data_IF_732663277854
#
_entry.id   IF_732663277854
#
_cell.length_a   1.000
_cell.length_b   1.000
_cell.length_c   1.000
_cell.angle_alpha   90.00
_cell.angle_beta   90.00
_cell.angle_gamma   90.00
#
_symmetry.space_group_name_H-M   'P 1'
#
loop_
_entity.id
_entity.type
_entity.pdbx_description
1 polymer ?
#
# COMPACT_ATOMS: atom_id res chain seq x y z
N UNK A 1 37.00 -13.44 -14.21
CA UNK A 1 35.12 -13.47 -14.07
C UNK A 1 35.09 -13.02 -15.60
N UNK A 2 33.74 -13.17 -16.54
CA UNK A 2 33.13 -12.14 -17.34
C UNK A 2 32.10 -11.23 -16.34
N UNK A 3 32.35 -9.80 -16.83
CA UNK A 3 30.85 -9.10 -16.45
C UNK A 3 29.74 -9.39 -16.68
N UNK A 4 28.53 -9.16 -15.88
CA UNK A 4 27.43 -9.59 -15.98
C UNK A 4 26.71 -8.85 -17.45
N UNK A 5 27.62 -7.97 -17.98
CA UNK A 5 26.75 -7.16 -19.80
C UNK A 5 27.67 -8.47 -20.52
N UNK A 6 28.95 -9.09 -20.08
CA UNK A 6 29.34 -9.95 -21.37
C UNK A 6 28.65 -11.58 -21.16
N UNK A 7 28.06 -11.54 -20.51
CA UNK A 7 27.27 -12.90 -19.83
C UNK A 7 26.13 -12.69 -20.54
N UNK A 8 25.39 -11.91 -20.39
CA UNK A 8 23.72 -11.18 -21.05
C UNK A 8 24.23 -11.07 -22.56
N UNK A 9 25.24 -10.80 -23.27
CA UNK A 9 25.32 -10.27 -24.61
C UNK A 9 25.30 -12.01 -25.62
N UNK A 10 25.29 -13.46 -24.13
CA UNK A 10 26.06 -14.28 -25.24
C UNK A 10 24.04 -15.02 -25.32
N UNK A 11 22.98 -14.38 -24.59
CA UNK A 11 21.84 -14.67 -24.91
C UNK A 11 21.32 -13.81 -26.09
N UNK A 12 20.46 -14.78 -27.20
CA UNK A 12 19.52 -14.28 -28.04
C UNK A 12 18.99 -13.32 -28.13
N UNK A 13 18.34 -12.65 -28.55
CA UNK A 13 17.07 -11.20 -28.56
C UNK A 13 15.77 -12.44 -28.33
N UNK A 14 15.84 -13.51 -28.66
CA UNK A 14 14.31 -14.52 -28.45
C UNK A 14 15.01 -14.82 -27.12
N UNK A 15 15.73 -15.29 -26.67
CA UNK A 15 15.95 -15.65 -25.38
C UNK A 15 15.55 -14.94 -24.40
N UNK A 16 16.43 -12.97 -24.51
CA UNK A 16 15.81 -12.06 -23.81
C UNK A 16 14.52 -12.04 -23.60
N UNK A 17 13.58 -11.96 -25.19
CA UNK A 17 12.23 -11.37 -25.14
C UNK A 17 11.38 -12.93 -23.81
N UNK A 18 11.95 -14.21 -23.94
CA UNK A 18 10.80 -14.93 -23.68
C UNK A 18 11.44 -14.86 -21.96
N UNK A 19 12.51 -14.41 -21.49
CA UNK A 19 12.75 -14.24 -20.20
C UNK A 19 12.11 -13.08 -19.42
N UNK A 20 12.05 -11.89 -20.45
CA UNK A 20 10.50 -10.92 -20.39
C UNK A 20 9.45 -11.55 -19.75
N UNK A 21 8.99 -11.78 -20.88
CA UNK A 21 7.26 -12.69 -20.48
C UNK A 21 7.48 -13.65 -19.22
N UNK A 22 8.19 -14.48 -18.92
CA UNK A 22 8.84 -15.46 -17.87
C UNK A 22 8.41 -14.08 -16.26
N UNK A 23 8.96 -12.81 -16.61
CA UNK A 23 9.13 -12.11 -15.39
C UNK A 23 7.87 -11.74 -14.89
N UNK A 24 7.26 -11.79 -15.83
CA UNK A 24 5.72 -11.67 -15.77
C UNK A 24 4.66 -12.38 -15.63
N UNK A 25 4.77 -13.87 -15.77
CA UNK A 25 3.88 -14.82 -15.87
C UNK A 25 4.76 -15.93 -14.70
N UNK A 26 5.76 -15.69 -14.67
CA UNK A 26 5.96 -16.87 -13.87
C UNK A 26 6.15 -18.46 -14.43
N UNK A 27 5.52 -18.68 -15.81
CA UNK A 27 5.73 -19.83 -16.29
C UNK A 27 6.95 -19.68 -17.33
N UNK A 28 7.51 -21.32 -15.92
CA UNK A 28 9.30 -21.56 -16.70
C UNK A 28 8.91 -21.76 -18.13
N UNK A 29 7.84 -23.37 -18.13
CA UNK A 29 8.09 -24.33 -19.28
C UNK A 29 7.88 -23.80 -20.47
N UNK A 30 6.86 -22.57 -20.75
CA UNK A 30 6.32 -21.88 -21.87
C UNK A 30 7.53 -21.39 -22.15
N UNK A 31 8.29 -20.41 -21.34
CA UNK A 31 9.28 -19.35 -21.52
C UNK A 31 10.48 -20.42 -21.99
N UNK A 32 10.70 -21.20 -21.77
CA UNK A 32 11.54 -22.56 -21.97
C UNK A 32 11.10 -22.88 -23.68
N UNK A 33 9.96 -23.44 -23.74
CA UNK A 33 9.79 -23.86 -25.37
C UNK A 33 9.34 -22.89 -26.33
N UNK A 34 9.03 -21.69 -25.92
CA UNK A 34 8.95 -20.32 -26.73
C UNK A 34 10.36 -19.83 -27.34
N UNK A 35 11.45 -20.30 -26.19
CA UNK A 35 12.81 -19.16 -26.35
C UNK A 35 13.58 -20.37 -27.95
N UNK A 36 13.13 -21.42 -27.70
CA UNK A 36 13.74 -22.27 -29.08
C UNK A 36 13.62 -22.41 -30.42
N UNK A 37 14.39 -21.80 -31.38
CA UNK A 37 14.17 -21.72 -32.93
C UNK A 37 13.42 -23.11 -32.83
N UNK A 38 13.54 -23.91 -32.94
CA UNK A 38 12.87 -25.39 -33.18
C UNK A 38 12.26 -26.22 -32.13
N UNK A 39 11.06 -26.47 -32.57
CA UNK A 39 10.18 -27.40 -31.92
C UNK A 39 10.79 -28.67 -30.81
N UNK A 40 11.09 -28.69 -29.72
CA UNK A 40 11.87 -29.68 -28.52
C UNK A 40 10.47 -30.56 -28.74
N UNK A 41 10.75 -32.07 -29.56
CA UNK A 41 9.54 -33.16 -28.84
C UNK A 41 10.85 -34.15 -28.19
N UNK A 42 10.06 -33.74 -26.84
CA UNK A 42 10.97 -34.15 -25.54
C UNK A 42 9.56 -34.72 -24.35
N UNK A 43 9.89 -35.41 -23.26
CA UNK A 43 8.72 -35.30 -22.40
C UNK A 43 8.67 -34.49 -21.48
N UNK A 44 7.57 -34.47 -21.15
CA UNK A 44 6.82 -33.16 -20.27
C UNK A 44 8.26 -32.64 -19.04
N UNK A 45 8.13 -34.07 -18.26
CA UNK A 45 9.31 -34.30 -17.59
C UNK A 45 10.71 -33.52 -17.60
N UNK A 46 11.10 -34.00 -18.73
CA UNK A 46 12.63 -34.13 -19.67
C UNK A 46 12.54 -32.34 -19.74
N UNK A 47 11.40 -32.16 -20.04
CA UNK A 47 11.30 -30.17 -20.81
C UNK A 47 11.20 -29.52 -19.35
N UNK A 48 10.56 -29.77 -18.39
CA UNK A 48 10.71 -29.20 -16.85
C UNK A 48 12.11 -28.84 -16.46
N UNK A 49 12.82 -30.18 -16.19
CA UNK A 49 14.06 -30.44 -15.61
C UNK A 49 15.84 -29.37 -16.90
N UNK A 50 14.76 -29.55 -18.45
CA UNK A 50 15.67 -28.62 -18.87
C UNK A 50 15.03 -26.71 -19.10
N UNK A 51 14.11 -27.00 -19.12
CA UNK A 51 14.03 -25.30 -18.69
C UNK A 51 13.96 -24.99 -17.30
N UNK A 52 14.24 -25.39 -15.85
CA UNK A 52 14.64 -25.22 -14.90
C UNK A 52 16.50 -25.02 -14.92
N UNK A 53 16.95 -25.99 -15.53
CA UNK A 53 18.54 -25.72 -16.34
C UNK A 53 18.61 -24.58 -16.51
N UNK A 54 17.76 -23.64 -17.20
CA UNK A 54 18.04 -22.87 -18.44
C UNK A 54 17.91 -21.39 -17.42
N UNK A 55 16.93 -21.54 -17.11
CA UNK A 55 16.88 -20.53 -16.30
C UNK A 55 17.90 -20.30 -15.18
N UNK A 56 18.62 -21.76 -14.11
CA UNK A 56 19.39 -21.30 -13.13
C UNK A 56 21.06 -21.31 -14.17
N UNK A 57 21.39 -20.88 -15.22
CA UNK A 57 21.85 -20.77 -16.13
C UNK A 57 22.92 -19.35 -15.74
N UNK A 58 23.95 -19.28 -15.85
CA UNK A 58 24.73 -18.07 -15.27
C UNK A 58 24.40 -16.53 -15.71
N UNK A 59 23.75 -16.63 -17.19
CA UNK A 59 23.65 -15.74 -18.44
C UNK A 59 22.27 -15.39 -18.15
N UNK A 60 20.79 -16.30 -17.82
CA UNK A 60 20.51 -16.02 -17.60
C UNK A 60 19.95 -15.40 -16.19
N UNK A 61 20.58 -15.58 -15.26
CA UNK A 61 20.27 -15.35 -14.10
C UNK A 61 21.15 -13.60 -13.73
N UNK A 62 21.88 -13.48 -14.83
CA UNK A 62 22.48 -12.36 -14.78
C UNK A 62 21.71 -11.43 -15.29
N UNK A 63 20.88 -12.12 -16.72
CA UNK A 63 19.91 -10.98 -17.24
C UNK A 63 18.55 -10.66 -16.22
N UNK A 64 17.87 -12.01 -15.30
CA UNK A 64 16.92 -11.75 -14.64
C UNK A 64 17.26 -10.79 -13.38
N UNK A 65 18.45 -11.28 -12.84
CA UNK A 65 18.92 -9.82 -12.10
C UNK A 65 18.93 -8.22 -12.21
N UNK A 66 19.68 -8.51 -13.46
CA UNK A 66 19.41 -6.88 -14.18
C UNK A 66 18.18 -5.95 -14.64
N UNK A 67 16.72 -7.04 -15.27
CA UNK A 67 15.81 -6.47 -15.29
C UNK A 67 14.95 -6.42 -14.05
N UNK A 68 15.02 -7.39 -12.63
CA UNK A 68 14.99 -6.98 -11.45
C UNK A 68 15.00 -5.55 -10.60
N UNK A 69 15.96 -5.29 -11.37
CA UNK A 69 16.56 -4.40 -10.83
C UNK A 69 16.36 -2.96 -11.61
N UNK A 70 16.30 -2.73 -12.48
CA UNK A 70 15.47 -1.66 -13.51
C UNK A 70 13.82 -1.68 -13.34
N UNK A 71 13.44 -3.05 -12.92
CA UNK A 71 11.47 -2.82 -12.04
C UNK A 71 12.13 -1.93 -10.85
N UNK A 72 12.98 -2.64 -10.34
CA UNK A 72 12.71 -1.94 -8.49
C UNK A 72 13.12 -0.36 -8.57
N UNK A 73 14.09 0.11 -9.72
CA UNK A 73 14.55 1.48 -10.02
C UNK A 73 13.17 2.47 -10.32
N UNK A 74 12.72 1.96 -11.79
CA UNK A 74 11.20 1.95 -11.53
C UNK A 74 10.25 2.35 -10.90
N UNK A 75 10.39 1.86 -9.58
CA UNK A 75 9.55 1.78 -8.43
C UNK A 75 9.76 2.93 -7.61
N UNK A 76 11.12 3.18 -7.22
CA UNK A 76 11.88 4.41 -6.50
C UNK A 76 11.45 5.77 -6.83
N UNK A 77 11.45 5.49 -8.57
CA UNK A 77 11.10 7.23 -8.75
C UNK A 77 9.34 7.40 -8.58
N UNK A 78 8.59 6.59 -7.76
CA UNK A 78 6.81 7.12 -7.70
C UNK A 78 7.11 7.51 -6.07
N UNK A 79 8.20 8.27 -5.64
CA UNK A 79 8.56 9.21 -4.53
C UNK A 79 7.45 9.98 -3.86
N UNK A 80 6.54 10.23 -4.93
CA UNK A 80 5.40 11.20 -4.55
C UNK A 80 4.18 10.39 -4.88
N UNK A 81 3.85 9.24 -3.82
CA UNK A 81 2.29 8.55 -3.49
C UNK A 81 1.81 9.37 -2.71
N UNK A 82 0.80 9.59 -3.56
CA UNK A 82 -0.51 10.29 -2.85
C UNK A 82 -1.18 9.88 -2.29
N UNK A 83 -2.09 10.12 -0.67
CA UNK A 83 -2.63 9.07 0.06
C UNK A 83 -3.80 8.43 -0.61
N UNK A 84 -4.29 9.09 -1.60
CA UNK A 84 -4.92 8.26 -2.65
C UNK A 84 -4.38 7.18 -3.35
N UNK A 85 -3.79 6.93 -4.22
CA UNK A 85 -2.85 5.87 -4.58
C UNK A 85 -2.53 5.07 -3.28
N UNK A 86 -1.75 5.32 -2.60
CA UNK A 86 -1.92 4.01 -1.13
C UNK A 86 -3.22 3.33 -1.12
N UNK A 87 -4.19 4.37 -1.06
CA UNK A 87 -5.36 3.11 -0.55
C UNK A 87 -5.88 2.46 -1.65
N UNK A 88 -5.79 3.27 -2.64
CA UNK A 88 -6.02 2.28 -3.96
C UNK A 88 -4.86 0.97 -3.85
N UNK A 89 -3.73 0.63 -3.93
CA UNK A 89 -3.00 0.08 -4.02
C UNK A 89 -3.22 -0.88 -2.84
N UNK A 90 -3.86 -0.59 -1.75
CA UNK A 90 -3.86 -1.25 -0.67
C UNK A 90 -4.98 -2.14 -0.57
N UNK A 91 -6.03 -1.30 -1.49
CA UNK A 91 -7.51 -1.97 -1.92
C UNK A 91 -7.36 -3.27 -2.88
N UNK A 92 -6.37 -2.78 -3.74
CA UNK A 92 -5.78 -4.18 -4.73
C UNK A 92 -5.17 -5.28 -4.01
N UNK A 93 -4.14 -5.33 -2.84
CA UNK A 93 -3.47 -5.81 -2.26
C UNK A 93 -4.38 -7.07 -1.31
N UNK A 94 -5.75 -6.01 -0.74
CA UNK A 94 -6.52 -6.80 0.52
C UNK A 94 -6.93 -7.74 -0.49
N UNK A 95 -7.39 -7.35 -2.36
CA UNK A 95 -7.95 -8.81 -2.79
C UNK A 95 -7.24 -10.12 -3.49
N UNK A 96 -5.96 -9.74 -3.38
CA UNK A 96 -4.89 -10.37 -3.56
C UNK A 96 -4.63 -11.46 -3.00
N UNK A 97 -4.58 -10.61 -1.67
CA UNK A 97 -4.15 -11.28 -0.41
C UNK A 97 -4.92 -12.96 0.06
N UNK A 98 -4.45 -14.09 0.04
CA UNK A 98 -5.42 -15.05 0.82
C UNK A 98 -5.53 -15.55 2.12
N UNK A 99 -4.08 -15.15 2.78
CA UNK A 99 -4.03 -15.47 4.10
C UNK A 99 -4.59 -13.99 4.69
N UNK A 100 -5.54 -15.02 5.71
CA UNK A 100 -6.95 -14.05 6.37
C UNK A 100 -5.93 -13.13 7.30
N UNK A 101 -4.85 -13.58 8.40
CA UNK A 101 -4.41 -12.64 9.43
C UNK A 101 -3.57 -11.53 8.71
N UNK A 102 -2.73 -11.62 7.27
CA UNK A 102 -2.32 -10.39 6.29
C UNK A 102 -3.37 -9.69 5.96
N UNK A 103 -4.16 -10.07 5.46
CA UNK A 103 -5.42 -9.27 5.12
C UNK A 103 -6.28 -8.20 6.38
N UNK A 104 -6.31 -8.72 7.42
CA UNK A 104 -7.15 -8.22 8.49
C UNK A 104 -5.87 -7.13 9.03
N UNK A 105 -4.57 -7.06 9.00
CA UNK A 105 -3.44 -6.32 9.39
C UNK A 105 -3.78 -4.97 8.02
N UNK A 106 -3.71 -5.48 6.36
CA UNK A 106 -4.05 -4.32 5.51
C UNK A 106 -4.95 -3.75 6.01
N UNK A 107 -6.41 -4.76 6.25
CA UNK A 107 -7.95 -4.03 6.63
C UNK A 107 -8.04 -2.69 7.30
N UNK A 108 -6.53 -3.29 8.95
CA UNK A 108 -6.39 -2.53 9.75
C UNK A 108 -5.93 -0.53 9.32
N UNK A 109 -4.98 -0.88 8.53
CA UNK A 109 -4.09 0.02 8.48
C UNK A 109 -5.04 1.17 7.29
N UNK A 110 -6.44 0.01 6.32
CA UNK A 110 -6.53 0.91 5.20
C UNK A 110 -8.11 1.98 6.51
N UNK A 111 -8.26 1.20 7.32
CA UNK A 111 -9.57 2.10 8.26
C UNK A 111 -8.68 3.34 9.51
N UNK A 112 -7.78 3.29 9.47
CA UNK A 112 -6.60 4.18 9.97
C UNK A 112 -6.30 5.39 9.19
N UNK A 113 -5.87 4.89 7.98
CA UNK A 113 -5.76 5.67 6.90
C UNK A 113 -7.16 6.74 6.07
N UNK A 114 -8.34 6.04 6.18
CA UNK A 114 -9.61 6.64 5.78
C UNK A 114 -10.15 7.16 7.12
N UNK A 115 -9.43 7.31 8.38
CA UNK A 115 -10.14 8.21 9.60
C UNK A 115 -11.73 7.45 10.48
N UNK A 116 -12.18 6.20 10.07
CA UNK A 116 -13.16 5.86 10.10
C UNK A 116 -13.89 5.92 12.17
N UNK A 117 -12.35 5.77 12.60
CA UNK A 117 -12.56 6.24 14.27
C UNK A 117 -12.75 8.00 14.35
N UNK A 118 -12.15 8.16 13.91
CA UNK A 118 -12.65 9.97 13.77
C UNK A 118 -14.35 10.99 13.88
N UNK A 119 -15.24 9.93 13.85
CA UNK A 119 -16.44 10.61 13.70
C UNK A 119 -17.29 10.59 14.92
N UNK A 120 -16.19 10.43 16.04
CA UNK A 120 -17.18 10.10 17.72
C UNK A 120 -16.64 11.46 18.54
N UNK A 121 -16.57 12.82 17.96
CA UNK A 121 -16.19 13.93 18.99
C UNK A 121 -16.63 15.47 18.28
N UNK A 122 -18.01 14.64 18.03
CA UNK A 122 -19.03 15.86 18.01
C UNK A 122 -20.54 15.25 18.47
N UNK A 123 -20.55 15.45 19.83
CA UNK A 123 -21.77 14.95 20.35
C UNK A 123 -21.36 15.97 21.84
N UNK A 124 -20.94 17.48 21.57
CA UNK A 124 -21.26 18.20 22.96
C UNK A 124 -22.49 18.81 23.07
N UNK A 125 -23.44 17.76 22.24
CA UNK A 125 -25.02 18.63 22.75
C UNK A 125 -25.79 17.78 23.59
N UNK A 126 -25.19 16.93 24.62
CA UNK A 126 -25.93 16.51 25.27
C UNK A 126 -25.33 16.50 27.34
N UNK A 127 -24.55 17.80 27.14
CA UNK A 127 -24.81 18.61 28.38
C UNK A 127 -25.58 18.67 28.96
N UNK A 128 -26.43 18.50 29.58
CA UNK A 128 -27.05 19.26 30.64
C UNK A 128 -26.73 20.72 31.35
N UNK A 129 -26.92 21.34 30.78
CA UNK A 129 -26.54 22.87 31.64
C UNK A 129 -28.05 23.47 33.10
N UNK A 130 -27.22 22.44 33.71
CA UNK A 130 -28.00 23.12 35.16
C UNK A 130 -27.76 24.35 35.57
N UNK A 131 -29.02 25.52 35.42
CA UNK A 131 -28.67 26.57 36.11
C UNK A 131 -29.04 26.81 37.61
N UNK A 132 -28.18 27.32 38.52
CA UNK A 132 -28.44 27.73 40.06
C UNK A 132 -29.32 29.07 39.89
N UNK A 133 -30.19 28.74 40.66
CA UNK A 133 -31.20 30.38 40.95
C UNK A 133 -30.27 31.20 41.69
N UNK A 134 -30.23 32.36 41.47
CA UNK A 134 -29.24 33.59 41.71
C UNK A 134 -30.43 34.08 43.20
N UNK A 135 -29.13 33.77 44.03
CA UNK A 135 -29.41 34.30 45.19
C UNK A 135 -30.06 35.58 45.30
N UNK A 136 -30.84 36.03 46.21
CA UNK A 136 -31.73 37.49 46.06
C UNK A 136 -30.59 38.67 46.00
N UNK A 137 -29.92 38.47 47.23
CA UNK A 137 -28.57 39.38 47.61
C UNK A 137 -27.87 39.82 46.39
N UNK A 138 -27.90 38.70 45.48
CA UNK A 138 -26.74 39.02 44.47
C UNK A 138 -27.52 39.66 43.00
N UNK A 139 -28.98 39.28 42.95
CA UNK A 139 -29.98 39.63 41.73
C UNK A 139 -29.58 41.34 41.64
N UNK A 140 -29.10 41.30 40.37
CA UNK A 140 -29.03 42.83 39.81
C UNK A 140 -30.31 43.80 40.66
N UNK A 141 -31.35 43.21 40.49
CA UNK A 141 -32.74 43.73 40.75
C UNK A 141 -32.50 44.25 41.99
N UNK A 142 -32.44 43.34 43.09
CA UNK A 142 -31.86 43.48 44.42
C UNK A 142 -31.10 45.11 44.89
N UNK A 143 -29.38 44.89 44.05
CA UNK A 143 -28.71 45.68 43.66
C UNK A 143 -29.49 46.81 43.60
N UNK A 144 -30.42 47.03 42.35
CA UNK A 144 -30.83 48.65 41.73
C UNK A 144 -31.49 48.70 43.07
N UNK A 145 -32.44 48.60 43.17
CA UNK A 145 -33.31 48.77 44.70
C UNK A 145 -32.45 49.24 45.82
N UNK A 146 -31.42 48.32 46.05
CA UNK A 146 -30.75 48.76 47.22
C UNK A 146 -30.06 49.63 47.08
N UNK A 147 -29.14 50.39 45.82
CA UNK A 147 -28.59 51.53 45.75
C UNK A 147 -29.95 52.46 45.37
N UNK A 148 -30.90 52.54 45.05
CA UNK A 148 -32.00 53.88 44.82
C UNK A 148 -32.42 53.81 46.63
N UNK A 149 -32.36 53.07 46.92
CA UNK A 149 -32.88 53.48 48.69
C UNK A 149 -31.54 54.04 49.39
N UNK A 150 -30.38 53.52 49.06
CA UNK A 150 -29.29 54.65 49.91
C UNK A 150 -29.05 55.96 49.11
N UNK A 151 -29.58 55.87 48.01
CA UNK A 151 -29.45 57.52 47.29
C UNK A 151 -30.54 58.51 47.39
N UNK A 152 -31.70 57.88 48.42
CA UNK A 152 -32.46 58.65 48.71
C UNK A 152 -32.47 58.84 50.34
N UNK A 153 -31.37 59.01 50.92
CA UNK A 153 -30.99 59.20 52.38
C UNK A 153 -29.94 59.88 52.48
N UNK A 154 -29.40 61.01 51.43
CA UNK A 154 -28.38 61.88 51.29
C UNK A 154 -29.03 62.72 50.79
#
# INVERSE_FOLDING_TARGET
MLTKEQLINKLSDRERFCMIAYLQTGDQLTAYICSRRKPVSANNQSLIAMASRWINSEPVQAFLEAERGRKAALIEDTENRSKADTIRELNKLVSLTNDTKLKAEILLKLSDLEGWKKEKEQTQDDTIRYYLPLRCNVCSLYKAAKEAKGALLT
#
